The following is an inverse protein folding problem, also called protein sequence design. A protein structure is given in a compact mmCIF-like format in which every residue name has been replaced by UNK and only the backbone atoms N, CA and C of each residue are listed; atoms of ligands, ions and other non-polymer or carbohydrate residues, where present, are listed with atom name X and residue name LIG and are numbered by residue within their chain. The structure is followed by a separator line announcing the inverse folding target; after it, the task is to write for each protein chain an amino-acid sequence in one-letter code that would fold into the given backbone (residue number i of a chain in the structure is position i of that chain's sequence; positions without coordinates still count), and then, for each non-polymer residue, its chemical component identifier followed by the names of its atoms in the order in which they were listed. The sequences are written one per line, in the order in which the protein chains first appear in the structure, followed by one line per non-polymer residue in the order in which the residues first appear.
data_IF_380525160718
#
_entry.id   IF_380525160718
#
_cell.length_a   1.000
_cell.length_b   1.000
_cell.length_c   1.000
_cell.angle_alpha   90.00
_cell.angle_beta   90.00
_cell.angle_gamma   90.00
#
_symmetry.space_group_name_H-M   'P 1'
#
loop_
_entity.id
_entity.type
_entity.pdbx_description
1 polymer ?
#
# COMPACT_ATOMS: atom_id res chain seq x y z
N UNK A 1 6.85 1.25 -10.83
CA UNK A 1 7.07 2.24 -9.47
C UNK A 1 6.65 1.77 -7.95
N UNK A 2 5.11 1.93 -7.85
CA UNK A 2 4.46 1.59 -6.79
C UNK A 2 3.02 0.72 -6.89
N UNK A 3 2.60 0.36 -6.34
CA UNK A 3 1.42 0.18 -6.03
C UNK A 3 0.86 0.20 -4.73
N UNK A 4 -0.41 0.32 -4.97
CA UNK A 4 -1.33 0.74 -4.03
C UNK A 4 -2.43 -0.17 -3.65
N UNK A 5 -2.29 -0.24 -2.55
CA UNK A 5 -3.40 -1.36 -1.47
C UNK A 5 -4.32 -0.08 -1.45
N UNK A 6 -5.38 0.07 -1.56
CA UNK A 6 -6.42 1.25 -1.28
C UNK A 6 -7.66 0.61 -0.02
N UNK A 7 -7.51 1.32 1.22
CA UNK A 7 -8.10 0.46 2.43
C UNK A 7 -9.34 2.07 2.71
N UNK A 8 -10.32 1.36 3.38
CA UNK A 8 -11.37 3.05 3.56
C UNK A 8 -11.49 2.63 5.34
N UNK A 9 -11.29 3.63 5.80
CA UNK A 9 -11.52 3.76 7.62
C UNK A 9 -12.79 3.34 8.03
N UNK A 10 -13.87 3.64 7.21
CA UNK A 10 -14.72 3.04 7.63
C UNK A 10 -15.04 1.42 7.86
N UNK A 11 -14.45 0.91 6.56
CA UNK A 11 -14.49 -0.60 6.59
C UNK A 11 -13.77 -1.30 7.78
N UNK A 12 -13.89 -2.35 8.38
CA UNK A 12 -12.87 -2.76 9.00
C UNK A 12 -12.51 -4.14 7.97
N UNK A 13 -10.51 -4.10 8.01
CA UNK A 13 -10.33 -5.19 7.30
C UNK A 13 -10.36 -6.50 7.60
N UNK A 14 -11.11 -6.73 6.66
CA UNK A 14 -11.41 -8.15 6.63
C UNK A 14 -10.41 -9.32 6.51
N UNK A 15 -11.26 -10.69 6.50
CA UNK A 15 -10.78 -11.98 5.78
C UNK A 15 -10.21 -11.31 4.24
N UNK A 16 -11.61 -10.85 3.62
CA UNK A 16 -11.17 -10.98 2.05
C UNK A 16 -10.37 -10.34 1.73
N UNK A 17 -10.18 -8.72 2.28
CA UNK A 17 -9.07 -8.12 2.28
C UNK A 17 -7.59 -8.33 2.11
N UNK A 18 -7.68 -9.23 3.76
CA UNK A 18 -6.27 -10.08 3.90
C UNK A 18 -6.01 -11.36 2.93
N UNK A 19 -6.84 -12.10 2.25
CA UNK A 19 -6.82 -13.01 1.36
C UNK A 19 -6.31 -12.64 -0.16
N UNK A 20 -6.91 -10.98 -0.24
CA UNK A 20 -6.51 -10.28 -1.44
C UNK A 20 -4.96 -9.95 -1.53
N UNK A 21 -4.35 -9.58 -0.67
CA UNK A 21 -3.00 -9.26 -0.20
C UNK A 21 -2.31 -10.10 -0.55
N UNK A 22 -2.17 -11.77 0.50
CA UNK A 22 -1.77 -12.54 0.36
C UNK A 22 -1.62 -13.24 -1.32
N UNK A 23 -2.87 -13.39 -2.22
CA UNK A 23 -3.05 -13.76 -3.45
C UNK A 23 -1.89 -12.79 -4.67
N UNK A 24 -1.74 -11.76 -4.20
CA UNK A 24 -1.02 -10.62 -4.91
C UNK A 24 0.45 -11.19 -4.40
N UNK A 25 0.78 -11.51 -3.41
CA UNK A 25 1.98 -12.04 -3.11
C UNK A 25 1.97 -13.53 -3.49
N UNK A 26 0.86 -14.08 -3.69
CA UNK A 26 1.52 -15.73 -4.63
C UNK A 26 1.82 -15.36 -5.75
N UNK A 27 0.68 -14.31 -6.34
CA UNK A 27 0.94 -14.70 -8.28
C UNK A 27 2.28 -14.18 -8.56
N UNK A 28 2.56 -12.87 -7.70
CA UNK A 28 3.57 -11.78 -8.13
C UNK A 28 4.78 -11.97 -7.49
N UNK A 29 4.93 -12.99 -6.31
CA UNK A 29 6.02 -13.06 -5.12
C UNK A 29 6.30 -12.50 -4.26
N UNK A 30 7.12 -12.69 -3.10
CA UNK A 30 7.07 -11.88 -2.15
C UNK A 30 7.59 -10.54 -2.00
N UNK A 31 8.17 -9.96 -3.18
CA UNK A 31 8.69 -8.81 -3.55
C UNK A 31 8.37 -7.85 -3.67
N UNK A 32 6.85 -8.35 -3.98
CA UNK A 32 5.62 -7.33 -4.73
C UNK A 32 5.21 -6.41 -3.52
N UNK A 33 5.51 -6.88 -2.16
CA UNK A 33 5.57 -6.07 -1.05
C UNK A 33 6.37 -5.01 -1.09
N UNK A 34 7.93 -4.79 -1.25
CA UNK A 34 8.44 -3.90 -1.46
C UNK A 34 8.07 -2.56 -2.57
N UNK A 35 7.20 -2.50 -3.17
CA UNK A 35 6.91 -1.61 -3.81
C UNK A 35 4.86 -1.48 -3.53
N UNK A 36 4.58 -2.19 -2.25
CA UNK A 36 3.50 -1.74 -2.12
C UNK A 36 3.01 -0.55 -0.84
N UNK A 37 2.20 0.60 -1.17
CA UNK A 37 2.03 1.73 -0.16
C UNK A 37 0.50 1.57 0.15
N UNK A 38 -0.04 1.29 1.26
CA UNK A 38 -1.09 1.86 1.86
C UNK A 38 -1.84 3.20 1.65
N UNK A 39 -3.27 3.23 1.28
CA UNK A 39 -3.56 3.99 1.25
C UNK A 39 -5.22 4.01 2.25
N UNK A 40 -5.09 4.85 3.00
CA UNK A 40 -6.21 4.83 3.99
C UNK A 40 -7.61 6.07 3.08
N UNK A 41 -8.90 5.65 3.08
CA UNK A 41 -9.62 6.54 2.36
C UNK A 41 -10.66 6.80 3.51
N UNK A 42 -11.51 7.92 3.02
CA UNK A 42 -12.47 8.52 4.45
C UNK A 42 -11.32 9.26 5.55
N UNK A 43 -10.54 10.25 5.14
CA UNK A 43 -10.17 11.17 6.10
C UNK A 43 -10.81 12.52 6.21
N UNK A 44 -11.53 12.35 5.86
CA UNK A 44 -12.87 13.26 6.31
C UNK A 44 -13.79 12.55 7.68
N UNK A 45 -13.66 11.38 7.59
CA UNK A 45 -14.75 10.89 8.52
C UNK A 45 -14.12 10.82 9.77
N UNK A 46 -12.70 10.60 9.73
CA UNK A 46 -11.64 11.18 11.09
C UNK A 46 -11.05 12.54 11.30
N UNK A 47 -11.29 13.34 10.65
CA UNK A 47 -11.74 14.70 10.44
C UNK A 47 -13.34 15.38 11.28
N UNK A 48 -14.14 14.09 11.05
CA UNK A 48 -15.53 14.58 12.07
C UNK A 48 -15.47 13.90 13.24
N UNK A 49 -14.70 12.86 13.27
CA UNK A 49 -14.57 12.42 14.81
C UNK A 49 -13.79 13.07 15.68
N UNK A 50 -12.73 13.90 15.14
CA UNK A 50 -11.38 14.70 15.68
C UNK A 50 -10.50 13.79 15.91
N UNK A 51 -10.01 12.36 14.96
CA UNK A 51 -9.10 11.63 15.19
C UNK A 51 -7.96 12.06 14.47
N UNK A 52 -6.83 11.02 14.56
CA UNK A 52 -5.70 11.57 12.99
C UNK A 52 -5.91 9.84 13.23
N UNK A 53 -5.01 9.55 11.92
CA UNK A 53 -5.04 8.03 11.21
C UNK A 53 -3.98 7.35 12.49
N UNK A 54 -3.42 7.98 13.20
CA UNK A 54 -2.43 7.21 13.98
C UNK A 54 -3.77 6.83 15.09
N UNK A 55 -4.53 7.59 15.41
CA UNK A 55 -5.83 7.36 16.27
C UNK A 55 -6.23 6.13 16.30
N UNK A 56 -6.88 6.11 14.96
CA UNK A 56 -7.35 4.68 14.01
C UNK A 56 -6.83 3.83 14.42
N UNK A 57 -5.33 3.81 13.49
CA UNK A 57 -4.46 2.48 13.98
C UNK A 57 -4.17 2.26 15.12
N UNK A 58 -4.24 3.14 16.35
CA UNK A 58 -3.85 2.42 17.65
C UNK A 58 -5.50 1.80 18.39
N UNK A 59 -6.44 2.55 18.15
CA UNK A 59 -7.57 1.44 18.08
C UNK A 59 -7.43 0.42 17.99
N UNK A 60 -7.52 -1.30 18.73
CA UNK A 60 -8.01 -2.09 18.31
C UNK A 60 -7.29 -2.86 16.73
N UNK A 61 -6.06 -2.00 16.26
CA UNK A 61 -5.71 -2.83 14.85
C UNK A 61 -6.37 -4.01 14.59
N UNK A 62 -6.81 -4.63 13.67
CA UNK A 62 -6.51 -5.87 13.59
C UNK A 62 -5.06 -6.35 13.05
N UNK A 63 -4.62 -7.30 14.00
CA UNK A 63 -3.42 -7.68 14.22
C UNK A 63 -2.92 -8.12 12.23
N UNK A 64 -3.95 -8.99 11.81
CA UNK A 64 -3.44 -8.86 10.01
C UNK A 64 -3.45 -7.68 9.27
N UNK A 65 -3.74 -6.04 9.35
CA UNK A 65 -3.60 -5.26 9.47
C UNK A 65 -2.26 -4.25 9.45
N UNK A 66 -2.12 -5.03 11.02
CA UNK A 66 -0.75 -4.65 11.34
C UNK A 66 0.36 -5.20 10.56
N UNK A 67 0.13 -6.88 10.45
CA UNK A 67 0.88 -7.31 9.51
C UNK A 67 1.32 -6.77 7.66
N UNK A 68 0.49 -6.31 7.37
CA UNK A 68 0.40 -5.87 6.02
C UNK A 68 0.66 -4.26 6.11
N UNK A 69 0.65 -3.47 7.42
CA UNK A 69 1.87 -2.13 7.48
C UNK A 69 3.08 -2.49 7.28
N UNK A 70 3.49 -3.75 8.20
CA UNK A 70 4.71 -3.55 8.36
C UNK A 70 5.23 -4.49 7.35
N UNK A 71 4.79 -5.95 6.25
CA UNK A 71 4.84 -6.02 5.45
C UNK A 71 5.26 -5.23 4.35
N UNK A 72 4.13 -3.65 4.64
CA UNK A 72 4.71 -2.02 3.72
C UNK A 72 5.43 -1.55 4.24
N UNK A 73 6.41 -1.81 4.99
CA UNK A 73 7.22 -0.99 5.78
C UNK A 73 7.03 0.41 6.03
N UNK A 74 5.88 0.11 6.94
CA UNK A 74 4.59 1.56 7.45
C UNK A 74 4.41 2.63 5.90
N UNK A 75 4.45 2.32 5.14
CA UNK A 75 4.49 2.86 4.16
C UNK A 75 2.92 2.92 3.73
N UNK A 76 2.17 4.13 4.69
CA UNK A 76 1.03 4.79 3.99
C UNK A 76 0.75 6.14 4.33
N UNK A 77 -0.38 6.52 3.47
CA UNK A 77 -1.18 7.78 3.29
C UNK A 77 -2.50 7.92 3.62
N UNK A 78 -3.48 8.76 4.59
CA UNK A 78 -4.77 8.80 4.51
C UNK A 78 -5.09 9.72 3.87
N UNK A 79 -5.83 9.88 2.62
CA UNK A 79 -6.77 10.43 1.65
C UNK A 79 -8.43 10.72 1.99
N UNK A 80 -8.54 12.37 2.27
CA UNK A 80 -10.02 12.51 1.83
C UNK A 80 -10.47 12.73 0.65
N UNK A 81 -10.81 11.87 -0.19
CA UNK A 81 -11.31 12.13 -1.74
C UNK A 81 -12.72 13.04 -1.46
N UNK A 82 -13.04 13.71 -0.65
CA UNK A 82 -14.74 14.40 -0.74
C UNK A 82 -13.98 15.79 -0.44
N UNK A 83 -12.67 16.67 -0.05
CA UNK A 83 -12.13 17.80 -0.45
C UNK A 83 -12.29 18.45 -1.26
N UNK A 84 -12.62 19.64 -1.44
CA UNK A 84 -12.34 20.46 -2.59
C UNK A 84 -11.05 21.53 -2.01
N UNK A 85 -10.72 21.52 -0.95
CA UNK A 85 -9.83 22.97 -0.92
C UNK A 85 -8.52 22.02 -1.44
N UNK A 86 -8.47 23.26 -2.58
CA UNK A 86 -6.78 22.70 -3.63
C UNK A 86 -6.11 22.59 -2.66
N UNK A 87 -5.21 23.53 -1.70
CA UNK A 87 -4.23 23.19 -0.65
C UNK A 87 -3.86 21.73 -0.21
N UNK A 88 -5.15 20.88 0.24
CA UNK A 88 -5.38 19.73 1.02
C UNK A 88 -5.24 18.55 -0.20
N UNK A 89 -5.99 19.10 -1.51
CA UNK A 89 -5.39 17.70 -2.21
C UNK A 89 -3.87 17.95 -2.64
N UNK A 90 -3.32 19.12 -2.90
CA UNK A 90 -2.15 18.95 -3.28
C UNK A 90 -1.07 18.30 -2.13
N UNK A 91 -1.06 18.73 -0.60
CA UNK A 91 -0.50 18.63 0.51
C UNK A 91 -0.95 16.56 0.69
N UNK A 92 -1.89 15.86 0.38
CA UNK A 92 -2.65 14.45 0.41
C UNK A 92 -1.66 14.38 -1.10
N UNK A 93 -1.18 14.53 -2.24
CA UNK A 93 -0.54 14.04 -3.41
C UNK A 93 0.95 14.08 -3.09
N UNK A 94 1.50 15.09 -2.90
CA UNK A 94 2.49 15.87 -1.75
C UNK A 94 3.02 14.60 -1.01
N UNK A 95 2.31 14.09 -0.56
CA UNK A 95 2.78 12.71 0.42
C UNK A 95 2.54 11.30 -0.21
N UNK A 96 1.87 11.37 -0.54
CA UNK A 96 1.95 10.09 -1.71
C UNK A 96 3.11 9.37 -2.63
N UNK A 97 3.48 10.92 -3.34
CA UNK A 97 4.48 11.02 -4.28
C UNK A 97 6.10 10.99 -3.69
N UNK A 98 6.24 11.80 -2.06
CA UNK A 98 7.43 10.90 -1.40
C UNK A 98 7.12 9.77 -1.23
N UNK A 99 6.41 8.99 -0.90
CA UNK A 99 6.34 7.12 -0.48
C UNK A 99 6.87 6.75 -1.82
N UNK A 100 6.40 7.31 -3.00
CA UNK A 100 6.39 6.18 -4.39
C UNK A 100 7.98 6.97 -4.42
N UNK A 101 8.72 7.72 -4.69
CA UNK A 101 9.99 8.23 -4.55
C UNK A 101 10.81 7.14 -3.85
N UNK A 102 10.44 7.32 -2.64
CA UNK A 102 11.27 6.26 -1.49
C UNK A 102 11.50 4.97 -1.71
N UNK A 103 9.87 4.04 -2.55
CA UNK A 103 9.80 2.78 -2.64
C UNK A 103 10.89 3.02 -4.24
N UNK A 104 10.52 3.86 -5.05
CA UNK A 104 11.56 3.78 -6.37
C UNK A 104 13.18 3.85 -5.88
N UNK A 105 13.64 4.72 -4.76
CA UNK A 105 14.68 4.73 -4.22
C UNK A 105 15.40 3.47 -3.35
N UNK A 106 14.71 2.44 -2.98
CA UNK A 106 15.07 1.91 -2.03
C UNK A 106 14.83 0.44 -3.27
N UNK A 107 14.22 0.43 -4.59
CA UNK A 107 14.37 -0.54 -5.61
C UNK A 107 15.39 -0.14 -6.77
N UNK A 108 16.08 0.77 -6.48
CA UNK A 108 17.19 0.82 -7.07
C UNK A 108 17.10 1.28 -8.94
N UNK A 109 15.52 1.94 -8.93
CA UNK A 109 15.03 2.77 -9.66
C UNK A 109 14.35 1.66 -10.52
N UNK A 110 14.21 0.74 -10.25
CA UNK A 110 13.29 -0.63 -11.00
C UNK A 110 12.07 -0.75 -10.69
N UNK A 111 11.24 -0.56 -11.89
CA UNK A 111 9.61 -0.76 -11.70
C UNK A 111 10.01 -2.65 -11.46
N UNK A 112 8.32 -2.66 -10.50
CA UNK A 112 8.52 -4.05 -10.44
C UNK A 112 8.24 -5.29 -11.53
N UNK A 113 7.60 -4.52 -12.67
CA UNK A 113 7.33 -5.55 -14.20
C UNK A 113 9.08 -5.89 -14.58
N UNK A 114 10.35 -5.38 -14.25
CA UNK A 114 11.27 -5.96 -14.22
C UNK A 114 12.11 -7.24 -13.35
N UNK A 115 11.31 -7.07 -12.61
CA UNK A 115 11.96 -8.34 -11.54
C UNK A 115 10.84 -9.26 -11.68
N UNK A 116 10.19 -8.66 -12.32
CA UNK A 116 9.14 -9.80 -12.21
C UNK A 116 9.07 -11.04 -13.52
N UNK A 117 9.55 -10.39 -14.94
CA UNK A 117 9.42 -10.76 -15.85
C UNK A 117 11.24 -11.45 -15.79
N UNK A 118 12.11 -11.02 -14.97
CA UNK A 118 13.30 -11.88 -15.16
C UNK A 118 13.23 -13.32 -14.39
N UNK A 119 12.21 -12.99 -13.79
CA UNK A 119 12.02 -14.56 -12.21
C UNK A 119 11.14 -15.13 -13.25
N UNK A 120 10.49 -15.02 -13.72
CA UNK A 120 9.49 -15.31 -14.70
C UNK A 120 10.14 -15.99 -16.44
N UNK A 121 11.62 -15.31 -16.99
CA UNK A 121 12.20 -16.10 -17.86
C UNK A 121 13.19 -16.92 -16.61
N UNK A 122 13.70 -17.12 -15.84
CA UNK A 122 14.57 -17.88 -15.06
C UNK A 122 13.63 -19.53 -15.22
N UNK A 123 12.23 -19.45 -14.31
CA UNK A 123 11.29 -20.49 -14.30
C UNK A 123 10.90 -20.76 -15.66
N UNK A 124 11.21 -19.76 -16.88
CA UNK A 124 10.88 -21.07 -18.43
C UNK A 124 12.22 -21.63 -18.68
N UNK A 125 13.67 -21.29 -18.37
CA UNK A 125 14.64 -21.91 -18.56
C UNK A 125 15.02 -23.01 -17.83
N UNK A 126 14.27 -23.09 -16.58
CA UNK A 126 13.99 -24.45 -16.06
C UNK A 126 13.19 -25.86 -16.42
N UNK A 127 12.09 -24.96 -17.53
CA UNK A 127 11.18 -26.26 -17.90
C UNK A 127 11.94 -27.07 -18.94
N UNK A 128 12.76 -26.49 -20.01
CA UNK A 128 13.63 -26.77 -20.86
C UNK A 128 14.57 -27.55 -20.43
N UNK A 129 14.77 -28.46 -19.46
CA UNK A 129 16.06 -29.14 -19.34
C UNK A 129 15.49 -30.56 -19.03
#
# INVERSE_FOLDING_TARGET
HAILVVLSVRARFSKEEEAAVQSLQTFFGPKIANYMIVVFTGGDELEDDDETIEDYLGRECPESLQKLLDLCKNRYVLFDNKTKKKSKKARQLQKLLKLVDEVVEENGGQPYTHLFFEEMKKLRCQEDI
#
